data_IF_298886482722
#
_entry.id   IF_298886482722
#
_cell.length_a   1.000
_cell.length_b   1.000
_cell.length_c   1.000
_cell.angle_alpha   90.00
_cell.angle_beta   90.00
_cell.angle_gamma   90.00
#
_symmetry.space_group_name_H-M   'P 1'
#
loop_
_entity.id
_entity.type
_entity.pdbx_description
1 polymer ?
2 non-polymer ?
3 water ?
#
# COMPACT_ATOMS: atom_id res chain seq x y z
N UNK A 7 -16.59 5.84 20.31
CA UNK A 7 -17.55 4.85 20.76
C UNK A 7 -16.90 3.84 21.71
N UNK A 8 -17.69 3.24 22.61
CA UNK A 8 -17.10 2.40 23.66
C UNK A 8 -16.46 1.15 23.09
N UNK A 9 -15.41 0.63 23.73
CA UNK A 9 -14.82 -0.63 23.26
C UNK A 9 -15.79 -1.80 23.33
N UNK A 10 -15.55 -2.79 22.47
CA UNK A 10 -16.22 -4.08 22.54
C UNK A 10 -15.16 -5.16 22.73
N UNK A 11 -15.61 -6.33 23.17
CA UNK A 11 -14.65 -7.43 23.27
C UNK A 11 -14.20 -7.89 21.88
N UNK A 12 -13.07 -8.61 21.87
CA UNK A 12 -12.57 -9.17 20.62
C UNK A 12 -13.59 -10.12 20.00
N UNK A 13 -14.23 -10.96 20.82
CA UNK A 13 -15.23 -11.88 20.30
C UNK A 13 -16.43 -11.11 19.74
N UNK A 14 -16.87 -10.04 20.41
CA UNK A 14 -17.99 -9.26 19.92
C UNK A 14 -17.64 -8.58 18.59
N UNK A 15 -16.41 -8.11 18.46
CA UNK A 15 -16.00 -7.51 17.19
C UNK A 15 -16.02 -8.54 16.08
N UNK A 16 -15.48 -9.73 16.34
CA UNK A 16 -15.43 -10.78 15.34
C UNK A 16 -16.82 -11.29 14.97
N UNK A 17 -17.75 -11.26 15.92
CA UNK A 17 -19.12 -11.62 15.60
C UNK A 17 -19.78 -10.57 14.70
N UNK A 18 -19.22 -9.36 14.64
CA UNK A 18 -19.72 -8.31 13.77
C UNK A 18 -18.83 -8.11 12.54
N UNK A 19 -18.22 -9.18 12.04
CA UNK A 19 -17.37 -9.02 10.86
C UNK A 19 -18.20 -8.69 9.61
N UNK A 20 -17.49 -8.31 8.54
CA UNK A 20 -18.13 -7.97 7.28
C UNK A 20 -19.05 -9.09 6.81
N UNK A 21 -20.31 -8.74 6.56
CA UNK A 21 -21.34 -9.71 6.22
C UNK A 21 -21.42 -9.85 4.71
N UNK A 22 -21.24 -11.07 4.21
CA UNK A 22 -21.18 -11.29 2.77
C UNK A 22 -21.54 -12.75 2.47
N UNK A 23 -22.30 -12.96 1.38
CA UNK A 23 -22.72 -14.30 0.99
C UNK A 23 -21.65 -14.92 0.08
N UNK A 24 -20.68 -15.60 0.70
CA UNK A 24 -19.59 -16.18 -0.08
C UNK A 24 -20.06 -17.33 -0.97
N UNK A 25 -21.13 -18.02 -0.59
CA UNK A 25 -21.55 -19.14 -1.43
C UNK A 25 -22.03 -18.67 -2.80
N UNK A 26 -22.61 -17.47 -2.88
CA UNK A 26 -23.13 -16.95 -4.14
C UNK A 26 -22.08 -16.18 -4.97
N UNK A 27 -20.83 -16.12 -4.51
CA UNK A 27 -19.83 -15.26 -5.12
C UNK A 27 -18.68 -16.11 -5.65
N UNK A 28 -18.16 -15.76 -6.81
CA UNK A 28 -16.96 -16.39 -7.34
C UNK A 28 -15.83 -15.35 -7.34
N UNK A 29 -14.88 -15.42 -6.42
CA UNK A 29 -13.76 -14.46 -6.44
C UNK A 29 -13.01 -14.56 -7.76
N UNK A 30 -12.57 -13.45 -8.33
CA UNK A 30 -11.85 -13.55 -9.61
C UNK A 30 -10.51 -14.25 -9.43
N UNK A 31 -10.22 -15.17 -10.34
CA UNK A 31 -8.99 -15.96 -10.28
C UNK A 31 -7.83 -15.10 -10.77
N UNK A 32 -6.72 -15.13 -10.06
CA UNK A 32 -5.55 -14.37 -10.49
C UNK A 32 -4.97 -15.00 -11.76
N UNK A 33 -4.86 -14.20 -12.81
CA UNK A 33 -4.37 -14.77 -14.06
C UNK A 33 -2.90 -15.16 -13.99
N UNK A 34 -2.07 -14.34 -13.32
CA UNK A 34 -0.63 -14.55 -13.26
C UNK A 34 -0.20 -14.80 -11.83
N UNK A 35 -0.19 -16.07 -11.42
CA UNK A 35 0.34 -16.42 -10.10
C UNK A 35 1.86 -16.35 -10.10
N UNK A 36 2.44 -15.91 -9.01
CA UNK A 36 3.88 -15.87 -8.90
C UNK A 36 4.39 -14.44 -8.75
N UNK A 37 5.71 -14.35 -8.73
CA UNK A 37 6.42 -13.10 -8.44
C UNK A 37 7.13 -12.64 -9.70
N UNK A 38 7.02 -11.35 -10.00
CA UNK A 38 7.58 -10.73 -11.21
C UNK A 38 8.26 -9.42 -10.86
N UNK A 39 9.55 -9.33 -11.13
CA UNK A 39 10.24 -8.05 -11.07
C UNK A 39 9.71 -7.14 -12.17
N UNK A 40 9.55 -5.86 -11.85
CA UNK A 40 9.06 -4.89 -12.81
C UNK A 40 9.96 -3.65 -12.78
N UNK A 41 9.89 -2.87 -13.84
CA UNK A 41 10.48 -1.54 -13.85
C UNK A 41 9.53 -0.62 -14.60
N UNK A 42 9.75 0.67 -14.44
CA UNK A 42 8.98 1.66 -15.18
C UNK A 42 9.87 2.85 -15.39
N UNK A 43 9.83 3.41 -16.59
CA UNK A 43 10.64 4.59 -16.88
C UNK A 43 9.98 5.84 -16.31
N UNK A 44 10.79 6.89 -16.18
CA UNK A 44 10.22 8.18 -15.81
C UNK A 44 9.22 8.64 -16.85
N UNK A 45 9.52 8.40 -18.14
CA UNK A 45 8.57 8.80 -19.18
C UNK A 45 7.21 8.14 -18.96
N UNK A 46 7.20 6.84 -18.63
CA UNK A 46 5.94 6.16 -18.39
C UNK A 46 5.24 6.69 -17.14
N UNK A 47 5.99 6.84 -16.05
CA UNK A 47 5.36 7.16 -14.77
C UNK A 47 4.87 8.59 -14.71
N UNK A 48 5.43 9.50 -15.53
CA UNK A 48 5.05 10.90 -15.28
C UNK A 48 3.59 11.12 -15.67
N UNK A 49 3.00 10.23 -16.45
CA UNK A 49 1.58 10.33 -16.77
C UNK A 49 0.70 9.75 -15.67
N UNK A 50 1.29 9.14 -14.66
CA UNK A 50 0.57 8.64 -13.50
C UNK A 50 0.86 9.45 -12.23
N UNK A 51 1.56 10.59 -12.35
CA UNK A 51 1.83 11.40 -11.17
C UNK A 51 0.56 12.10 -10.71
N UNK A 52 0.34 12.12 -9.38
CA UNK A 52 -0.66 12.98 -8.77
C UNK A 52 0.12 14.21 -8.28
N UNK A 53 -0.05 15.35 -8.98
CA UNK A 53 0.75 16.53 -8.65
C UNK A 53 0.29 17.28 -7.40
N UNK A 54 -0.93 17.05 -6.91
CA UNK A 54 -1.42 17.87 -5.80
C UNK A 54 -0.57 17.69 -4.54
N UNK A 55 -0.13 16.48 -4.16
CA UNK A 55 0.75 16.37 -2.98
C UNK A 55 2.12 16.98 -3.20
N UNK A 56 2.58 17.12 -4.44
CA UNK A 56 3.83 17.81 -4.72
C UNK A 56 3.73 19.26 -4.30
N UNK A 57 2.63 19.91 -4.64
CA UNK A 57 2.48 21.32 -4.29
C UNK A 57 2.28 21.46 -2.78
N UNK A 58 1.69 20.45 -2.14
CA UNK A 58 1.57 20.50 -0.68
C UNK A 58 2.95 20.45 -0.02
N UNK A 59 3.86 19.65 -0.57
CA UNK A 59 5.21 19.60 -0.06
C UNK A 59 5.88 20.97 -0.15
N UNK A 60 5.51 21.75 -1.16
CA UNK A 60 6.03 23.11 -1.31
C UNK A 60 5.17 24.17 -0.61
N UNK A 61 4.21 23.75 0.23
CA UNK A 61 3.41 24.62 1.07
C UNK A 61 2.43 25.49 0.27
N UNK A 62 1.91 24.98 -0.83
CA UNK A 62 0.92 25.70 -1.63
C UNK A 62 -0.37 24.91 -1.61
N UNK A 63 -1.48 25.61 -1.41
CA UNK A 63 -2.79 24.99 -1.31
C UNK A 63 -3.50 25.08 -2.66
N UNK A 64 -4.27 24.03 -2.97
CA UNK A 64 -5.06 24.01 -4.19
C UNK A 64 -4.78 22.72 -4.93
N UNK A 65 -5.76 22.29 -5.72
CA UNK A 65 -5.65 21.07 -6.49
C UNK A 65 -5.06 21.38 -7.85
N UNK A 66 -4.18 20.50 -8.31
CA UNK A 66 -3.68 20.56 -9.67
C UNK A 66 -4.75 19.96 -10.60
N UNK A 67 -4.98 20.54 -11.79
CA UNK A 67 -4.27 21.66 -12.45
C UNK A 67 -4.74 23.07 -12.09
N UNK A 68 -5.87 23.22 -11.39
CA UNK A 68 -6.43 24.56 -11.19
C UNK A 68 -5.47 25.47 -10.44
N UNK A 69 -4.58 24.90 -9.61
CA UNK A 69 -3.66 25.71 -8.83
C UNK A 69 -2.76 26.56 -9.72
N UNK A 70 -2.49 26.08 -10.94
CA UNK A 70 -1.61 26.83 -11.84
C UNK A 70 -2.21 28.18 -12.20
N UNK A 71 -3.54 28.26 -12.32
CA UNK A 71 -4.20 29.51 -12.67
C UNK A 71 -4.72 30.26 -11.43
N UNK A 72 -4.22 29.91 -10.24
CA UNK A 72 -4.58 30.62 -9.02
C UNK A 72 -4.04 32.04 -9.03
N UNK A 73 -4.77 32.95 -8.35
CA UNK A 73 -4.47 34.37 -8.44
C UNK A 73 -3.32 34.80 -7.52
N UNK A 74 -3.06 34.07 -6.44
CA UNK A 74 -2.04 34.46 -5.47
C UNK A 74 -0.81 33.56 -5.54
N UNK A 75 -1.00 32.24 -5.68
CA UNK A 75 0.11 31.29 -5.72
C UNK A 75 0.38 30.72 -7.12
N UNK A 76 -0.44 31.08 -8.12
CA UNK A 76 -0.32 30.46 -9.44
C UNK A 76 1.04 30.66 -10.10
N UNK A 77 1.61 31.86 -10.00
CA UNK A 77 2.88 32.09 -10.67
C UNK A 77 4.00 31.28 -10.01
N UNK A 78 4.01 31.23 -8.68
CA UNK A 78 4.97 30.38 -7.98
C UNK A 78 4.74 28.91 -8.32
N UNK A 79 3.48 28.47 -8.34
CA UNK A 79 3.18 27.08 -8.69
C UNK A 79 3.66 26.75 -10.09
N UNK A 80 3.47 27.68 -11.03
CA UNK A 80 3.94 27.43 -12.40
C UNK A 80 5.46 27.28 -12.45
N UNK A 81 6.19 28.10 -11.68
CA UNK A 81 7.65 27.99 -11.67
C UNK A 81 8.09 26.67 -11.04
N UNK A 82 7.45 26.29 -9.94
CA UNK A 82 7.74 24.99 -9.34
C UNK A 82 7.47 23.86 -10.33
N UNK A 83 6.33 23.92 -11.03
CA UNK A 83 5.99 22.88 -11.99
C UNK A 83 7.01 22.80 -13.12
N UNK A 84 7.45 23.97 -13.62
CA UNK A 84 8.45 24.01 -14.68
C UNK A 84 9.78 23.42 -14.21
N UNK A 85 10.27 23.86 -13.05
CA UNK A 85 11.50 23.29 -12.52
C UNK A 85 11.38 21.79 -12.29
N UNK A 86 10.22 21.33 -11.80
CA UNK A 86 10.02 19.90 -11.59
C UNK A 86 10.12 19.14 -12.91
N UNK A 87 9.45 19.63 -13.95
CA UNK A 87 9.45 18.89 -15.21
C UNK A 87 10.78 19.01 -15.93
N UNK A 88 11.51 20.11 -15.76
CA UNK A 88 12.88 20.18 -16.28
C UNK A 88 13.77 19.16 -15.59
N UNK A 89 13.57 18.96 -14.28
CA UNK A 89 14.39 17.97 -13.59
C UNK A 89 13.99 16.55 -14.00
N UNK A 90 12.68 16.28 -14.15
CA UNK A 90 12.27 14.97 -14.66
C UNK A 90 12.89 14.72 -16.03
N UNK A 91 12.91 15.76 -16.89
CA UNK A 91 13.48 15.59 -18.22
C UNK A 91 14.94 15.17 -18.14
N UNK A 92 15.71 15.79 -17.24
CA UNK A 92 17.13 15.49 -17.10
C UNK A 92 17.34 14.11 -16.49
N UNK A 93 16.60 13.80 -15.42
CA UNK A 93 16.69 12.47 -14.82
C UNK A 93 16.34 11.38 -15.82
N UNK A 94 15.35 11.66 -16.67
CA UNK A 94 14.93 10.70 -17.70
C UNK A 94 16.01 10.52 -18.77
N UNK A 95 16.55 11.62 -19.27
CA UNK A 95 17.51 11.54 -20.36
C UNK A 95 18.81 10.91 -19.90
N UNK A 96 19.24 11.23 -18.68
CA UNK A 96 20.51 10.76 -18.13
C UNK A 96 20.39 9.42 -17.43
N UNK A 97 19.17 8.91 -17.22
CA UNK A 97 18.94 7.61 -16.57
C UNK A 97 19.62 7.55 -15.20
N UNK A 98 19.50 8.65 -14.45
CA UNK A 98 20.16 8.77 -13.15
C UNK A 98 19.25 8.47 -11.97
N UNK A 99 17.96 8.24 -12.23
CA UNK A 99 17.02 7.81 -11.21
C UNK A 99 16.09 6.81 -11.89
N UNK A 100 16.10 5.57 -11.40
CA UNK A 100 15.53 4.44 -12.15
C UNK A 100 14.49 3.71 -11.31
N UNK A 101 13.19 3.99 -11.51
CA UNK A 101 12.17 3.31 -10.70
C UNK A 101 12.16 1.80 -10.92
N UNK A 102 11.97 1.07 -9.81
CA UNK A 102 11.96 -0.39 -9.83
C UNK A 102 10.89 -0.88 -8.89
N UNK A 103 10.43 -2.11 -9.16
CA UNK A 103 9.43 -2.70 -8.30
C UNK A 103 9.36 -4.20 -8.47
N UNK A 104 8.43 -4.79 -7.71
CA UNK A 104 8.15 -6.22 -7.78
C UNK A 104 6.69 -6.41 -7.39
N UNK A 105 6.04 -7.36 -8.06
CA UNK A 105 4.63 -7.69 -7.83
C UNK A 105 4.49 -9.20 -7.65
N UNK A 106 3.51 -9.63 -6.85
CA UNK A 106 3.23 -11.06 -6.71
C UNK A 106 1.75 -11.30 -6.46
N UNK A 107 1.27 -12.45 -6.98
CA UNK A 107 -0.09 -12.93 -6.73
C UNK A 107 0.00 -14.35 -6.23
N UNK A 108 -0.87 -14.68 -5.28
CA UNK A 108 -0.82 -15.95 -4.56
C UNK A 108 -2.21 -16.48 -4.25
N UNK A 109 -2.39 -17.80 -4.21
CA UNK A 109 -3.65 -18.34 -3.65
C UNK A 109 -3.74 -17.99 -2.19
N UNK A 110 -4.95 -17.67 -1.73
CA UNK A 110 -5.11 -17.21 -0.34
C UNK A 110 -6.52 -17.48 0.15
N UNK A 111 -6.67 -17.63 1.48
CA UNK A 111 -7.98 -17.71 2.10
C UNK A 111 -7.89 -17.10 3.49
N UNK A 112 -9.02 -16.55 3.93
CA UNK A 112 -9.14 -16.05 5.28
C UNK A 112 -9.28 -17.18 6.30
N UNK A 113 -8.58 -17.04 7.42
CA UNK A 113 -8.88 -17.80 8.64
C UNK A 113 -8.90 -16.81 9.80
N UNK A 114 -10.09 -16.53 10.34
CA UNK A 114 -10.18 -15.58 11.46
C UNK A 114 -9.84 -14.19 10.98
N UNK A 115 -8.94 -13.53 11.71
CA UNK A 115 -8.50 -12.18 11.38
C UNK A 115 -7.25 -12.20 10.49
N UNK A 116 -6.86 -13.37 10.00
CA UNK A 116 -5.64 -13.53 9.21
C UNK A 116 -5.95 -14.06 7.81
N UNK A 117 -4.98 -13.89 6.92
CA UNK A 117 -5.06 -14.38 5.56
C UNK A 117 -3.93 -15.38 5.36
N UNK A 118 -4.28 -16.64 5.10
CA UNK A 118 -3.28 -17.65 4.76
C UNK A 118 -2.89 -17.50 3.30
N UNK A 119 -1.59 -17.53 3.03
CA UNK A 119 -1.06 -17.44 1.67
C UNK A 119 -0.40 -18.77 1.34
N UNK A 120 -0.86 -19.43 0.28
CA UNK A 120 -0.49 -20.82 0.04
C UNK A 120 0.65 -20.92 -0.96
N UNK A 121 1.41 -22.02 -0.86
CA UNK A 121 2.44 -22.34 -1.84
C UNK A 121 1.86 -22.53 -3.24
N UNK A 122 0.68 -23.15 -3.33
CA UNK A 122 0.14 -23.50 -4.63
C UNK A 122 -1.36 -23.72 -4.51
N UNK A 123 -1.99 -24.10 -5.63
CA UNK A 123 -3.44 -24.22 -5.64
C UNK A 123 -3.97 -25.44 -4.88
N UNK A 124 -3.10 -26.33 -4.39
CA UNK A 124 -3.63 -27.33 -3.48
C UNK A 124 -4.11 -26.71 -2.17
N UNK A 125 -3.66 -25.49 -1.85
CA UNK A 125 -4.09 -24.79 -0.63
C UNK A 125 -3.90 -25.63 0.62
N UNK A 126 -2.74 -26.25 0.72
CA UNK A 126 -2.38 -27.02 1.90
C UNK A 126 -1.28 -26.25 2.61
N UNK A 127 -0.06 -26.32 2.10
CA UNK A 127 1.11 -25.70 2.72
C UNK A 127 0.98 -24.17 2.66
N UNK A 128 1.15 -23.53 3.80
CA UNK A 128 1.11 -22.09 3.94
C UNK A 128 2.54 -21.58 3.86
N UNK A 129 2.81 -20.67 2.93
CA UNK A 129 4.15 -20.11 2.87
C UNK A 129 4.27 -18.88 3.77
N UNK A 130 3.17 -18.16 3.99
CA UNK A 130 3.18 -16.96 4.84
C UNK A 130 1.76 -16.72 5.32
N UNK A 131 1.62 -16.06 6.46
CA UNK A 131 0.34 -15.58 6.92
C UNK A 131 0.42 -14.06 6.96
N UNK A 132 -0.56 -13.41 6.34
CA UNK A 132 -0.77 -11.96 6.46
C UNK A 132 -1.73 -11.72 7.63
N UNK A 133 -1.23 -11.10 8.71
CA UNK A 133 -2.01 -10.89 9.92
C UNK A 133 -2.67 -9.51 9.89
N UNK A 134 -3.93 -9.45 10.33
CA UNK A 134 -4.63 -8.18 10.35
C UNK A 134 -5.31 -7.94 11.69
N UNK A 135 -5.59 -6.67 11.94
CA UNK A 135 -6.31 -6.22 13.11
C UNK A 135 -7.74 -5.87 12.76
N UNK A 136 -8.60 -5.87 13.78
CA UNK A 136 -10.02 -5.61 13.62
C UNK A 136 -10.45 -4.41 14.45
N UNK A 137 -11.28 -3.54 13.84
CA UNK A 137 -11.90 -2.45 14.58
C UNK A 137 -12.56 -2.99 15.83
N UNK A 138 -12.42 -2.26 16.95
CA UNK A 138 -12.83 -2.84 18.22
C UNK A 138 -13.63 -1.85 19.07
N UNK A 139 -14.44 -1.03 18.44
CA UNK A 139 -15.40 -0.19 19.16
C UNK A 139 -16.80 -0.48 18.63
N UNK A 140 -17.81 0.02 19.35
CA UNK A 140 -19.19 -0.26 19.00
C UNK A 140 -19.53 0.41 17.67
N UNK A 141 -19.95 -0.40 16.70
CA UNK A 141 -20.28 0.09 15.36
C UNK A 141 -21.78 0.01 15.17
N UNK A 142 -22.36 1.09 14.67
CA UNK A 142 -23.80 1.17 14.40
C UNK A 142 -23.99 1.17 12.89
N UNK A 143 -24.63 0.12 12.38
CA UNK A 143 -24.87 0.02 10.95
C UNK A 143 -23.67 -0.32 10.10
N UNK A 144 -22.54 -0.65 10.71
CA UNK A 144 -21.36 -1.10 9.98
C UNK A 144 -20.77 -2.31 10.69
N UNK A 145 -20.08 -3.12 9.91
CA UNK A 145 -19.24 -4.17 10.46
C UNK A 145 -18.11 -3.57 11.29
N UNK A 146 -17.56 -4.40 12.18
CA UNK A 146 -16.24 -4.17 12.75
C UNK A 146 -15.24 -4.70 11.73
N UNK A 147 -14.70 -3.81 10.89
CA UNK A 147 -13.95 -4.26 9.72
C UNK A 147 -12.57 -4.79 10.08
N UNK A 148 -12.14 -5.78 9.30
CA UNK A 148 -10.80 -6.35 9.30
C UNK A 148 -10.47 -6.67 7.85
N UNK A 149 -9.25 -6.34 7.40
CA UNK A 149 -8.96 -6.54 5.96
C UNK A 149 -9.12 -8.00 5.56
N UNK A 150 -8.90 -8.94 6.48
CA UNK A 150 -9.07 -10.34 6.12
C UNK A 150 -10.49 -10.65 5.67
N UNK A 151 -11.47 -9.87 6.12
CA UNK A 151 -12.86 -10.12 5.74
C UNK A 151 -13.09 -10.05 4.24
N UNK A 152 -12.17 -9.41 3.50
CA UNK A 152 -12.37 -9.25 2.06
C UNK A 152 -11.84 -10.42 1.26
N UNK A 153 -11.33 -11.46 1.91
CA UNK A 153 -10.88 -12.70 1.26
C UNK A 153 -11.79 -13.83 1.71
N UNK A 154 -12.13 -14.74 0.78
CA UNK A 154 -13.09 -15.79 1.14
C UNK A 154 -12.58 -16.62 2.30
N UNK A 155 -13.45 -16.92 3.28
CA UNK A 155 -13.06 -17.83 4.37
C UNK A 155 -12.66 -19.19 3.81
N UNK A 156 -11.62 -19.77 4.40
CA UNK A 156 -11.22 -21.14 4.02
C UNK A 156 -12.40 -22.11 4.13
N UNK A 157 -13.27 -21.92 5.14
CA UNK A 157 -14.41 -22.80 5.34
C UNK A 157 -15.40 -22.73 4.17
N UNK A 158 -15.43 -21.62 3.43
CA UNK A 158 -16.33 -21.47 2.29
C UNK A 158 -15.92 -22.32 1.10
N UNK A 159 -14.67 -22.79 1.08
CA UNK A 159 -14.13 -23.57 -0.01
C UNK A 159 -13.93 -22.79 -1.31
N UNK A 160 -14.08 -21.48 -1.30
CA UNK A 160 -13.94 -20.69 -2.54
C UNK A 160 -12.48 -20.37 -2.81
N UNK A 161 -12.02 -20.59 -4.05
CA UNK A 161 -10.66 -20.24 -4.44
C UNK A 161 -10.51 -18.73 -4.49
N UNK A 162 -9.66 -18.19 -3.64
CA UNK A 162 -9.39 -16.75 -3.61
C UNK A 162 -7.90 -16.50 -3.68
N UNK A 163 -7.53 -15.22 -3.76
CA UNK A 163 -6.18 -14.79 -4.09
C UNK A 163 -5.87 -13.50 -3.37
N UNK A 164 -4.59 -13.24 -3.19
CA UNK A 164 -4.11 -11.97 -2.64
C UNK A 164 -2.90 -11.55 -3.46
N UNK A 165 -2.66 -10.24 -3.54
CA UNK A 165 -1.46 -9.74 -4.17
C UNK A 165 -0.64 -8.90 -3.21
N UNK A 166 0.60 -8.64 -3.63
CA UNK A 166 1.45 -7.72 -2.88
C UNK A 166 2.38 -7.02 -3.87
N UNK A 167 2.93 -5.88 -3.44
CA UNK A 167 3.84 -5.10 -4.26
C UNK A 167 4.83 -4.33 -3.39
N UNK A 168 5.94 -3.96 -4.02
CA UNK A 168 6.88 -2.98 -3.48
C UNK A 168 7.44 -2.22 -4.66
N UNK A 169 7.45 -0.89 -4.57
CA UNK A 169 7.97 -0.04 -5.66
C UNK A 169 8.77 1.11 -5.06
N UNK A 170 9.72 1.62 -5.84
CA UNK A 170 10.53 2.77 -5.44
C UNK A 170 10.73 3.72 -6.61
N UNK A 171 10.86 5.02 -6.28
CA UNK A 171 11.29 5.98 -7.29
C UNK A 171 12.68 5.71 -7.82
N UNK A 172 13.50 4.99 -7.08
CA UNK A 172 14.84 4.65 -7.53
C UNK A 172 15.85 4.64 -6.42
N UNK A 173 16.84 3.74 -6.53
CA UNK A 173 17.85 3.59 -5.48
C UNK A 173 18.79 4.78 -5.40
N UNK A 174 18.84 5.59 -6.46
CA UNK A 174 19.75 6.71 -6.58
C UNK A 174 19.29 7.94 -5.81
N UNK A 175 18.10 7.89 -5.20
CA UNK A 175 17.55 9.07 -4.55
C UNK A 175 18.53 9.71 -3.57
N UNK A 176 19.13 8.92 -2.67
CA UNK A 176 20.03 9.49 -1.66
C UNK A 176 21.26 10.14 -2.31
N UNK A 177 21.85 9.48 -3.30
CA UNK A 177 23.05 10.04 -3.92
C UNK A 177 22.74 11.39 -4.57
N UNK A 178 21.55 11.52 -5.16
CA UNK A 178 21.22 12.78 -5.83
C UNK A 178 20.89 13.87 -4.82
N UNK A 179 20.14 13.53 -3.79
CA UNK A 179 19.83 14.48 -2.72
C UNK A 179 21.09 14.87 -1.97
N UNK A 180 21.98 13.91 -1.69
CA UNK A 180 23.18 14.21 -0.89
C UNK A 180 24.13 15.13 -1.62
N UNK A 181 24.15 15.03 -2.95
CA UNK A 181 24.96 15.94 -3.76
C UNK A 181 24.44 17.36 -3.66
N UNK A 182 23.13 17.56 -3.80
CA UNK A 182 22.57 18.90 -3.60
C UNK A 182 22.84 19.38 -2.18
N UNK A 183 22.72 18.50 -1.19
CA UNK A 183 22.99 18.92 0.19
C UNK A 183 24.42 19.41 0.35
N UNK A 184 25.39 18.70 -0.22
CA UNK A 184 26.77 19.12 -0.07
C UNK A 184 27.02 20.47 -0.75
N UNK A 185 26.26 20.80 -1.79
CA UNK A 185 26.33 22.10 -2.48
C UNK A 185 25.56 23.21 -1.76
N UNK A 186 24.96 22.92 -0.60
CA UNK A 186 24.02 23.84 0.07
C UNK A 186 22.91 24.29 -0.86
N UNK A 187 22.42 23.37 -1.70
CA UNK A 187 21.33 23.66 -2.64
C UNK A 187 20.05 23.05 -2.09
N UNK A 188 19.48 23.73 -1.10
CA UNK A 188 18.31 23.19 -0.41
C UNK A 188 17.12 23.04 -1.35
N UNK A 189 16.97 23.99 -2.29
CA UNK A 189 15.85 23.95 -3.23
C UNK A 189 15.87 22.68 -4.06
N UNK A 190 17.02 22.34 -4.60
CA UNK A 190 17.03 21.17 -5.47
C UNK A 190 17.07 19.87 -4.68
N UNK A 191 17.61 19.91 -3.45
CA UNK A 191 17.51 18.73 -2.59
C UNK A 191 16.04 18.42 -2.31
N UNK A 192 15.25 19.43 -1.92
CA UNK A 192 13.80 19.22 -1.73
C UNK A 192 13.14 18.78 -3.04
N UNK A 193 13.57 19.35 -4.17
CA UNK A 193 12.93 19.05 -5.45
C UNK A 193 13.13 17.60 -5.83
N UNK A 194 14.37 17.09 -5.74
CA UNK A 194 14.61 15.73 -6.22
C UNK A 194 13.94 14.73 -5.30
N UNK A 195 13.90 15.01 -3.99
CA UNK A 195 13.18 14.11 -3.09
C UNK A 195 11.67 14.16 -3.36
N UNK A 196 11.13 15.33 -3.68
CA UNK A 196 9.70 15.42 -3.96
C UNK A 196 9.37 14.72 -5.26
N UNK A 197 10.27 14.78 -6.22
CA UNK A 197 10.06 14.05 -7.47
C UNK A 197 10.19 12.54 -7.27
N UNK A 198 11.17 12.09 -6.47
CA UNK A 198 11.27 10.66 -6.23
C UNK A 198 10.01 10.14 -5.55
N UNK A 199 9.46 10.91 -4.61
CA UNK A 199 8.20 10.57 -3.96
C UNK A 199 7.06 10.48 -4.96
N UNK A 200 6.93 11.47 -5.87
CA UNK A 200 5.89 11.39 -6.89
C UNK A 200 6.08 10.16 -7.78
N UNK A 201 7.33 9.84 -8.11
CA UNK A 201 7.57 8.67 -8.98
C UNK A 201 7.23 7.36 -8.27
N UNK A 202 7.56 7.25 -6.98
CA UNK A 202 7.18 6.06 -6.23
C UNK A 202 5.65 5.92 -6.19
N UNK A 203 4.95 7.00 -5.87
CA UNK A 203 3.50 6.93 -5.77
C UNK A 203 2.88 6.70 -7.14
N UNK A 204 3.42 7.32 -8.20
CA UNK A 204 2.97 7.04 -9.55
C UNK A 204 3.17 5.56 -9.90
N UNK A 205 4.32 5.00 -9.51
CA UNK A 205 4.53 3.56 -9.75
C UNK A 205 3.51 2.73 -9.00
N UNK A 206 3.18 3.11 -7.76
CA UNK A 206 2.14 2.34 -7.07
C UNK A 206 0.81 2.41 -7.82
N UNK A 207 0.46 3.59 -8.35
CA UNK A 207 -0.79 3.74 -9.09
C UNK A 207 -0.76 2.93 -10.39
N UNK A 208 0.33 3.09 -11.16
CA UNK A 208 0.47 2.36 -12.42
C UNK A 208 0.46 0.85 -12.20
N UNK A 209 1.24 0.36 -11.22
CA UNK A 209 1.30 -1.09 -11.02
C UNK A 209 -0.04 -1.63 -10.56
N UNK A 210 -0.77 -0.88 -9.73
CA UNK A 210 -2.10 -1.33 -9.32
C UNK A 210 -3.01 -1.47 -10.54
N UNK A 211 -2.96 -0.51 -11.47
CA UNK A 211 -3.73 -0.63 -12.70
C UNK A 211 -3.32 -1.86 -13.48
N UNK A 212 -2.01 -2.12 -13.60
CA UNK A 212 -1.50 -3.32 -14.26
C UNK A 212 -2.07 -4.57 -13.59
N UNK A 213 -2.18 -4.56 -12.26
CA UNK A 213 -2.68 -5.73 -11.55
C UNK A 213 -4.17 -5.91 -11.81
N UNK A 214 -4.97 -4.84 -11.71
CA UNK A 214 -6.40 -4.97 -11.97
C UNK A 214 -6.67 -5.45 -13.39
N UNK A 215 -5.93 -4.89 -14.36
CA UNK A 215 -6.24 -5.13 -15.77
C UNK A 215 -5.61 -6.40 -16.30
N UNK A 216 -4.44 -6.82 -15.79
CA UNK A 216 -3.66 -7.86 -16.45
C UNK A 216 -3.16 -8.91 -15.46
N UNK A 217 -2.38 -8.55 -14.43
CA UNK A 217 -1.80 -9.61 -13.60
C UNK A 217 -2.88 -10.38 -12.84
N UNK A 218 -3.77 -9.67 -12.16
CA UNK A 218 -4.96 -10.30 -11.59
C UNK A 218 -6.01 -10.43 -12.68
N UNK A 219 -6.29 -9.33 -13.38
CA UNK A 219 -7.02 -9.42 -14.63
C UNK A 219 -8.52 -9.40 -14.49
N UNK A 220 -9.03 -8.91 -13.34
CA UNK A 220 -10.47 -8.87 -13.13
C UNK A 220 -11.12 -7.65 -13.76
N UNK A 221 -10.34 -6.69 -14.24
CA UNK A 221 -10.90 -5.49 -14.87
C UNK A 221 -10.16 -5.20 -16.19
N UNK A 222 -10.18 -6.14 -17.14
CA UNK A 222 -9.33 -5.99 -18.33
C UNK A 222 -9.70 -4.83 -19.23
N UNK A 223 -10.94 -4.35 -19.15
CA UNK A 223 -11.41 -3.27 -20.01
C UNK A 223 -11.60 -1.95 -19.26
N UNK A 224 -11.09 -1.87 -18.04
CA UNK A 224 -11.04 -0.60 -17.33
C UNK A 224 -10.35 0.45 -18.19
N UNK A 225 -10.94 1.65 -18.29
CA UNK A 225 -10.33 2.76 -19.04
C UNK A 225 -10.53 4.06 -18.26
N UNK A 226 -9.74 4.25 -17.23
CA UNK A 226 -9.88 5.40 -16.37
C UNK A 226 -8.83 6.45 -16.70
N UNK A 227 -9.22 7.71 -16.58
CA UNK A 227 -8.27 8.82 -16.66
C UNK A 227 -7.44 8.88 -15.38
N UNK A 228 -6.34 9.61 -15.45
CA UNK A 228 -5.54 9.78 -14.23
C UNK A 228 -6.34 10.45 -13.13
N UNK A 229 -7.23 11.38 -13.49
CA UNK A 229 -8.08 12.01 -12.48
C UNK A 229 -9.02 11.00 -11.83
N UNK A 230 -9.55 10.07 -12.63
CA UNK A 230 -10.40 9.00 -12.09
C UNK A 230 -9.58 8.04 -11.23
N UNK A 231 -8.34 7.76 -11.60
CA UNK A 231 -7.49 6.96 -10.72
C UNK A 231 -7.27 7.65 -9.38
N UNK A 232 -6.99 8.96 -9.42
CA UNK A 232 -6.78 9.70 -8.17
C UNK A 232 -8.03 9.63 -7.31
N UNK A 233 -9.20 9.65 -7.93
CA UNK A 233 -10.45 9.53 -7.17
C UNK A 233 -10.78 8.12 -6.76
N UNK A 234 -9.92 7.13 -7.10
CA UNK A 234 -10.12 5.73 -6.68
C UNK A 234 -11.39 5.13 -7.27
N UNK A 235 -11.69 5.46 -8.54
CA UNK A 235 -12.90 5.01 -9.23
C UNK A 235 -12.68 3.66 -9.89
N UNK A 236 -12.15 2.72 -9.13
CA UNK A 236 -11.91 1.38 -9.61
C UNK A 236 -12.29 0.41 -8.51
N UNK A 237 -12.37 -0.85 -8.89
CA UNK A 237 -12.71 -1.92 -7.95
C UNK A 237 -11.45 -2.45 -7.29
N UNK A 238 -11.48 -2.57 -5.96
CA UNK A 238 -10.38 -3.11 -5.21
C UNK A 238 -9.51 -2.04 -4.58
N UNK A 239 -8.65 -2.47 -3.65
CA UNK A 239 -7.80 -1.56 -2.87
C UNK A 239 -6.37 -2.09 -2.82
N UNK A 240 -5.45 -1.20 -2.41
CA UNK A 240 -4.04 -1.52 -2.29
C UNK A 240 -3.52 -1.05 -0.92
N UNK A 241 -4.09 -1.55 0.17
CA UNK A 241 -3.72 -1.02 1.49
C UNK A 241 -2.25 -1.28 1.82
N UNK A 242 -1.63 -0.31 2.47
CA UNK A 242 -0.20 -0.33 2.75
C UNK A 242 0.08 -0.43 4.24
N UNK A 243 0.93 -1.36 4.68
CA UNK A 243 1.29 -1.40 6.11
C UNK A 243 1.79 -0.05 6.61
N UNK A 244 1.28 0.33 7.78
CA UNK A 244 1.50 1.63 8.39
C UNK A 244 0.34 2.58 8.27
N UNK A 245 -0.52 2.38 7.29
CA UNK A 245 -1.70 3.21 7.09
C UNK A 245 -2.85 2.66 7.92
N UNK A 246 -3.95 3.41 8.06
CA UNK A 246 -4.89 3.12 9.17
C UNK A 246 -5.62 1.78 9.11
N UNK A 247 -5.82 1.15 7.94
CA UNK A 247 -6.48 -0.16 7.95
C UNK A 247 -5.52 -1.30 8.31
N UNK A 248 -4.22 -1.04 8.26
CA UNK A 248 -3.20 -2.04 8.59
C UNK A 248 -2.01 -1.29 9.15
N UNK A 249 -2.14 -0.79 10.39
CA UNK A 249 -1.12 0.12 10.92
C UNK A 249 0.18 -0.55 11.34
N UNK A 250 0.22 -1.86 11.42
CA UNK A 250 1.32 -2.57 12.08
C UNK A 250 2.47 -2.77 11.09
N UNK A 251 3.58 -2.05 11.31
CA UNK A 251 4.65 -1.96 10.31
C UNK A 251 5.42 -3.26 10.10
N UNK A 252 5.46 -4.16 11.10
CA UNK A 252 6.31 -5.34 10.91
C UNK A 252 5.76 -6.29 9.84
N UNK A 253 4.50 -6.12 9.42
CA UNK A 253 4.02 -6.93 8.30
C UNK A 253 4.75 -6.61 7.00
N UNK A 254 5.50 -5.51 6.93
CA UNK A 254 6.31 -5.31 5.74
C UNK A 254 7.33 -6.42 5.58
N UNK A 255 7.75 -7.05 6.71
CA UNK A 255 8.70 -8.16 6.60
C UNK A 255 8.09 -9.32 5.82
N UNK A 256 6.78 -9.53 5.96
CA UNK A 256 6.11 -10.59 5.21
C UNK A 256 6.12 -10.30 3.72
N UNK A 257 5.85 -9.04 3.34
CA UNK A 257 5.93 -8.64 1.93
C UNK A 257 7.34 -8.83 1.41
N UNK A 258 8.35 -8.44 2.21
CA UNK A 258 9.73 -8.55 1.76
C UNK A 258 10.10 -10.01 1.48
N UNK A 259 9.60 -10.95 2.31
CA UNK A 259 9.88 -12.37 2.09
C UNK A 259 9.06 -12.92 0.92
N UNK A 260 7.76 -12.62 0.89
CA UNK A 260 6.88 -13.13 -0.16
C UNK A 260 7.39 -12.77 -1.56
N UNK A 261 7.86 -11.54 -1.73
CA UNK A 261 8.23 -11.04 -3.05
C UNK A 261 9.72 -11.07 -3.29
N UNK A 262 10.51 -11.55 -2.33
CA UNK A 262 11.96 -11.37 -2.37
C UNK A 262 12.34 -9.94 -2.79
N UNK A 263 11.79 -8.96 -2.07
CA UNK A 263 11.88 -7.57 -2.49
C UNK A 263 13.33 -7.14 -2.66
N UNK A 264 14.19 -7.45 -1.70
CA UNK A 264 15.55 -6.92 -1.78
C UNK A 264 16.29 -7.47 -3.00
N UNK A 265 16.12 -8.77 -3.28
CA UNK A 265 16.73 -9.39 -4.45
C UNK A 265 16.24 -8.75 -5.74
N UNK A 266 14.95 -8.47 -5.82
CA UNK A 266 14.36 -8.02 -7.08
C UNK A 266 14.42 -6.53 -7.30
N UNK A 267 14.62 -5.72 -6.25
CA UNK A 267 14.56 -4.27 -6.37
C UNK A 267 15.68 -3.52 -5.71
N UNK A 268 16.41 -4.13 -4.77
CA UNK A 268 17.36 -3.42 -3.95
C UNK A 268 16.77 -2.71 -2.75
N UNK A 269 15.44 -2.68 -2.63
CA UNK A 269 14.78 -2.01 -1.51
C UNK A 269 14.98 -2.79 -0.21
N UNK A 270 15.11 -2.05 0.89
CA UNK A 270 15.45 -2.61 2.20
C UNK A 270 14.47 -2.14 3.27
N UNK A 271 14.42 -2.88 4.38
CA UNK A 271 13.69 -2.49 5.59
C UNK A 271 14.67 -2.12 6.71
N UNK A 272 14.34 -1.08 7.48
CA UNK A 272 15.13 -0.73 8.64
C UNK A 272 14.67 -1.52 9.87
N UNK A 273 15.34 -1.28 11.00
CA UNK A 273 14.90 -1.92 12.23
C UNK A 273 13.56 -1.40 12.70
N UNK A 274 13.19 -0.18 12.31
CA UNK A 274 11.86 0.35 12.57
C UNK A 274 10.86 -0.15 11.55
N UNK A 275 11.31 -0.94 10.57
CA UNK A 275 10.52 -1.39 9.42
C UNK A 275 10.10 -0.23 8.52
N UNK A 276 10.87 0.85 8.54
CA UNK A 276 10.73 1.83 7.47
C UNK A 276 11.39 1.29 6.21
N UNK A 277 10.93 1.76 5.06
CA UNK A 277 11.47 1.31 3.78
C UNK A 277 12.61 2.22 3.34
N UNK A 278 13.62 1.63 2.69
CA UNK A 278 14.63 2.38 1.96
C UNK A 278 14.62 1.89 0.51
N UNK A 279 14.66 2.79 -0.48
CA UNK A 279 14.73 4.25 -0.36
C UNK A 279 13.53 4.91 0.33
N UNK A 280 13.72 6.16 0.77
CA UNK A 280 12.61 6.89 1.38
C UNK A 280 11.41 6.97 0.46
N UNK A 281 11.65 7.22 -0.83
CA UNK A 281 10.57 7.24 -1.82
C UNK A 281 10.26 5.79 -2.23
N UNK A 282 9.45 5.14 -1.40
CA UNK A 282 9.03 3.76 -1.59
C UNK A 282 7.59 3.59 -1.12
N UNK A 283 6.90 2.61 -1.73
CA UNK A 283 5.56 2.20 -1.31
C UNK A 283 5.51 0.69 -1.35
N UNK A 284 4.89 0.09 -0.33
CA UNK A 284 4.62 -1.36 -0.40
C UNK A 284 3.26 -1.65 0.17
N UNK A 285 2.66 -2.74 -0.27
CA UNK A 285 1.34 -3.06 0.26
C UNK A 285 0.78 -4.31 -0.36
N UNK A 286 -0.53 -4.45 -0.19
CA UNK A 286 -1.30 -5.61 -0.59
C UNK A 286 -2.27 -5.23 -1.69
N UNK A 287 -2.83 -6.24 -2.37
CA UNK A 287 -3.91 -6.01 -3.32
C UNK A 287 -5.10 -6.88 -2.95
N UNK A 288 -6.27 -6.27 -2.88
CA UNK A 288 -7.56 -6.93 -2.66
C UNK A 288 -8.47 -6.63 -3.83
N UNK A 289 -9.17 -7.66 -4.32
CA UNK A 289 -10.04 -7.50 -5.47
C UNK A 289 -11.49 -7.27 -5.11
N UNK A 290 -11.89 -7.52 -3.87
CA UNK A 290 -13.31 -7.63 -3.57
C UNK A 290 -14.02 -6.32 -3.87
N UNK A 291 -15.21 -6.35 -4.48
CA UNK A 291 -15.91 -5.09 -4.80
C UNK A 291 -16.27 -4.24 -3.59
N UNK A 292 -16.41 -4.83 -2.40
CA UNK A 292 -16.78 -4.08 -1.20
C UNK A 292 -15.57 -3.69 -0.37
N UNK A 293 -14.37 -4.00 -0.84
CA UNK A 293 -13.18 -3.64 -0.08
C UNK A 293 -13.02 -2.12 -0.10
N UNK A 294 -12.55 -1.58 1.02
CA UNK A 294 -12.50 -0.14 1.20
C UNK A 294 -11.48 0.16 2.28
N UNK A 295 -11.04 1.42 2.34
CA UNK A 295 -10.15 1.87 3.41
C UNK A 295 -10.96 2.34 4.62
N UNK A 296 -10.32 2.27 5.77
CA UNK A 296 -10.92 2.65 7.05
C UNK A 296 -9.78 2.68 8.05
N UNK A 297 -10.08 3.06 9.29
CA UNK A 297 -9.09 3.04 10.37
C UNK A 297 -9.41 1.94 11.36
N UNK A 298 -8.43 1.08 11.65
CA UNK A 298 -8.58 0.13 12.77
C UNK A 298 -8.88 0.85 14.07
N UNK A 299 -8.13 1.91 14.35
CA UNK A 299 -8.28 2.75 15.55
C UNK A 299 -7.89 1.96 16.80
N UNK A 300 -8.49 2.26 17.96
CA UNK A 300 -7.99 1.82 19.25
C UNK A 300 -8.38 0.38 19.55
N UNK A 301 -7.43 -0.44 19.99
CA UNK A 301 -7.73 -1.85 20.27
C UNK A 301 -7.39 -2.15 21.72
N UNK A 302 -7.89 -3.29 22.18
CA UNK A 302 -7.85 -3.62 23.59
C UNK A 302 -6.86 -4.74 23.86
N UNK A 303 -6.64 -5.01 25.14
CA UNK A 303 -5.61 -5.96 25.56
C UNK A 303 -5.89 -7.35 24.99
N UNK A 304 -7.17 -7.76 24.94
CA UNK A 304 -7.46 -9.10 24.41
C UNK A 304 -6.99 -9.23 22.97
N UNK A 305 -7.17 -8.19 22.16
CA UNK A 305 -6.73 -8.33 20.76
C UNK A 305 -5.20 -8.24 20.65
N UNK A 306 -4.57 -7.40 21.48
CA UNK A 306 -3.11 -7.33 21.52
C UNK A 306 -2.51 -8.69 21.82
N UNK A 307 -3.05 -9.36 22.86
CA UNK A 307 -2.49 -10.64 23.27
C UNK A 307 -2.71 -11.70 22.19
N UNK A 308 -3.88 -11.68 21.56
CA UNK A 308 -4.15 -12.61 20.48
C UNK A 308 -3.24 -12.36 19.28
N UNK A 309 -3.05 -11.09 18.94
CA UNK A 309 -2.14 -10.75 17.84
C UNK A 309 -0.73 -11.24 18.16
N UNK A 310 -0.27 -11.05 19.40
CA UNK A 310 1.05 -11.53 19.78
C UNK A 310 1.19 -13.03 19.55
N UNK A 311 0.21 -13.82 20.03
CA UNK A 311 0.29 -15.26 19.80
C UNK A 311 0.38 -15.59 18.31
N UNK A 312 -0.47 -14.96 17.49
CA UNK A 312 -0.46 -15.29 16.07
C UNK A 312 0.86 -14.94 15.40
N UNK A 313 1.49 -13.86 15.86
CA UNK A 313 2.75 -13.36 15.31
C UNK A 313 3.97 -14.09 15.84
N UNK A 314 3.80 -14.94 16.83
CA UNK A 314 4.98 -15.51 17.47
C UNK A 314 5.76 -14.51 18.29
N UNK A 315 5.10 -13.48 18.81
CA UNK A 315 5.74 -12.41 19.56
C UNK A 315 5.26 -12.42 21.00
N UNK A 316 6.04 -11.81 21.90
CA UNK A 316 5.54 -11.60 23.24
C UNK A 316 4.59 -10.41 23.25
N UNK A 317 3.75 -10.35 24.28
CA UNK A 317 2.86 -9.20 24.45
C UNK A 317 3.66 -7.91 24.53
N UNK A 318 4.79 -7.92 25.25
CA UNK A 318 5.63 -6.73 25.34
C UNK A 318 6.10 -6.25 23.97
N UNK A 319 6.58 -7.19 23.13
CA UNK A 319 6.98 -6.84 21.77
C UNK A 319 5.84 -6.18 21.01
N UNK A 320 4.67 -6.79 21.03
CA UNK A 320 3.55 -6.26 20.25
C UNK A 320 3.13 -4.89 20.76
N UNK A 321 3.28 -4.64 22.07
CA UNK A 321 2.85 -3.34 22.57
C UNK A 321 3.74 -2.22 22.05
N UNK A 322 4.97 -2.53 21.67
CA UNK A 322 5.77 -1.53 20.96
C UNK A 322 5.22 -1.27 19.56
N UNK A 323 5.02 -2.34 18.80
CA UNK A 323 4.64 -2.20 17.39
C UNK A 323 3.24 -1.63 17.23
N UNK A 324 2.38 -1.84 18.23
CA UNK A 324 1.01 -1.38 18.18
C UNK A 324 0.77 -0.16 19.07
N UNK A 325 1.83 0.45 19.62
CA UNK A 325 1.66 1.57 20.54
C UNK A 325 0.67 2.63 20.07
N UNK A 326 0.68 3.11 18.82
CA UNK A 326 -0.28 4.14 18.41
C UNK A 326 -1.73 3.70 18.44
N UNK A 327 -2.00 2.39 18.45
CA UNK A 327 -3.36 1.88 18.40
C UNK A 327 -3.82 1.30 19.72
N UNK A 328 -3.04 1.44 20.79
CA UNK A 328 -3.46 0.87 22.07
C UNK A 328 -4.54 1.73 22.70
N UNK A 329 -5.66 1.11 23.05
CA UNK A 329 -6.78 1.76 23.71
C UNK A 329 -6.69 1.68 25.21
N UNK A 330 -5.47 1.54 25.73
CA UNK A 330 -5.25 1.35 27.16
C UNK A 330 -3.81 1.75 27.47
N UNK A 331 -3.52 1.94 28.75
CA UNK A 331 -2.19 2.36 29.15
C UNK A 331 -1.31 1.13 29.35
N UNK A 332 -0.24 1.04 28.55
CA UNK A 332 0.68 -0.09 28.62
C UNK A 332 1.96 0.25 29.38
#
# INVERSE_FOLDING_TARGET
>A
GSKKPRTPPVTLEAARDNDFAFDWQAYTPPVAHRLGVQEVEASIETLRNYIDWTPFFMTWSLAGKYPRILEDEVVGVEAQRLFKDANDMLDKLSAEKTLNPRGVVGLFPANRVGDDIEIYRDETRTHVINVSHHLRQQTEKTGFANYCLADFVAPKLSGKADYIGAFAVTGGLEEDALADAFEAQHDDYNKIMVKALADRLAEAFAEYLHERVRKVYWGYAPNENLSNEELIRENYQGIRPAPGYPACPEHTEKATIWELLEVEKHTGMKLTESFAMWPGASVSGWYFSHPDSKYYAVAQIQRDQVEDYARRKGMSVTEVERWLAPNLGYDAD
#
